data_IF_094198659790
#
_entry.id   IF_094198659790
#
_cell.length_a   1.000
_cell.length_b   1.000
_cell.length_c   1.000
_cell.angle_alpha   90.00
_cell.angle_beta   90.00
_cell.angle_gamma   90.00
#
_symmetry.space_group_name_H-M   'P 1'
#
loop_
_entity.id
_entity.type
_entity.pdbx_description
1 polymer ?
#
# COMPACT_ATOMS: atom_id res chain seq x y z
N UNK A 1 7.59 6.37 12.86
CA UNK A 1 8.41 7.08 11.86
C UNK A 1 7.89 8.43 10.93
N UNK A 2 7.21 7.18 10.02
CA UNK A 2 5.80 8.00 8.70
C UNK A 2 4.77 7.33 8.79
N UNK A 3 3.75 8.09 8.30
CA UNK A 3 2.22 7.71 8.02
C UNK A 3 2.57 7.94 6.41
N UNK A 4 1.70 6.85 6.31
CA UNK A 4 1.45 6.36 4.79
C UNK A 4 0.20 6.16 4.45
N UNK A 5 -0.69 6.60 3.47
CA UNK A 5 -2.47 6.14 2.83
C UNK A 5 -2.18 5.05 1.81
N UNK A 6 -2.88 4.44 2.04
CA UNK A 6 -3.08 3.06 0.61
C UNK A 6 -4.01 4.26 0.07
N UNK A 7 -3.61 4.14 -1.50
CA UNK A 7 -4.13 5.25 -2.10
C UNK A 7 -5.27 4.49 -3.44
N UNK A 8 -6.33 5.10 -3.54
CA UNK A 8 -6.36 6.59 -3.54
C UNK A 8 -7.42 7.14 -1.83
N UNK A 9 -8.32 6.09 -1.77
CA UNK A 9 -8.98 6.45 -0.64
C UNK A 9 -8.68 6.96 0.58
N UNK A 10 -7.23 6.64 1.04
CA UNK A 10 -7.02 6.65 2.39
C UNK A 10 -6.36 7.27 2.94
N UNK A 11 -5.75 8.41 2.00
CA UNK A 11 -4.87 9.32 1.58
C UNK A 11 -5.54 10.56 2.74
N UNK A 12 -6.51 11.39 2.59
CA UNK A 12 -6.97 11.98 3.28
C UNK A 12 -7.07 11.95 4.77
N UNK A 13 -7.31 10.55 4.88
CA UNK A 13 -7.37 10.02 6.57
C UNK A 13 -6.01 9.99 6.66
N UNK A 14 -5.27 9.60 6.42
CA UNK A 14 -3.28 9.59 6.77
C UNK A 14 -2.64 10.97 6.45
N UNK A 15 -3.27 12.06 5.54
CA UNK A 15 -3.13 13.26 5.99
C UNK A 15 -3.18 13.88 7.54
N UNK A 16 -4.34 13.74 7.72
CA UNK A 16 -5.23 14.31 8.82
C UNK A 16 -4.66 13.45 10.30
N UNK A 17 -4.32 12.18 9.94
CA UNK A 17 -3.42 11.55 11.13
C UNK A 17 -2.41 11.91 11.66
N UNK A 18 -1.85 12.56 9.87
CA UNK A 18 -0.02 12.73 10.21
C UNK A 18 -0.17 13.96 10.54
N UNK A 19 -0.87 14.97 10.49
CA UNK A 19 -1.34 16.47 11.31
C UNK A 19 -1.36 16.28 12.64
N UNK A 20 -1.88 15.20 12.83
CA UNK A 20 -2.39 15.51 14.51
C UNK A 20 -1.28 14.49 15.21
N UNK A 21 -0.82 14.01 14.96
CA UNK A 21 0.63 12.60 15.63
C UNK A 21 1.49 13.60 15.24
N UNK A 22 1.86 14.27 14.43
CA UNK A 22 3.02 15.16 14.95
C UNK A 22 4.12 14.55 13.62
N UNK A 23 3.18 13.16 13.03
CA UNK A 23 4.40 12.26 12.02
C UNK A 23 4.55 13.13 10.73
N UNK A 24 5.84 12.70 9.96
CA UNK A 24 5.71 13.27 8.36
C UNK A 24 4.78 12.52 7.88
N UNK A 25 4.20 12.81 7.16
CA UNK A 25 3.45 12.30 5.70
C UNK A 25 4.88 11.71 4.63
N UNK A 26 4.23 10.46 4.20
CA UNK A 26 5.15 10.50 2.88
C UNK A 26 4.13 9.50 1.97
N UNK A 27 4.67 9.95 0.37
CA UNK A 27 3.82 9.27 -0.15
C UNK A 27 4.55 7.69 -0.46
N UNK A 28 4.28 6.72 0.25
CA UNK A 28 4.99 5.27 0.60
C UNK A 28 4.26 4.52 -0.70
N UNK A 29 3.27 4.76 -1.05
CA UNK A 29 3.04 3.77 -2.09
C UNK A 29 2.21 4.30 -3.32
N UNK A 30 2.08 3.65 -4.44
CA UNK A 30 1.97 4.48 -5.69
C UNK A 30 0.93 3.36 -6.32
N UNK A 31 -0.49 4.08 -6.95
CA UNK A 31 -1.33 3.26 -7.43
C UNK A 31 -0.94 2.49 -9.04
N UNK A 32 -0.88 1.40 -9.83
CA UNK A 32 -0.94 1.51 -11.06
C UNK A 32 -2.24 2.28 -11.77
N UNK A 33 -2.28 3.14 -12.81
CA UNK A 33 -3.80 3.65 -12.77
C UNK A 33 -3.71 3.04 -14.02
N UNK A 34 -2.84 1.98 -15.03
CA UNK A 34 -3.13 1.35 -16.01
C UNK A 34 -3.44 -0.15 -15.62
N UNK A 35 -4.01 -0.81 -14.53
CA UNK A 35 -4.62 -1.80 -14.03
C UNK A 35 -5.70 -2.02 -14.71
N UNK A 36 -6.00 -3.00 -16.33
CA UNK A 36 -7.29 -2.65 -16.49
C UNK A 36 -7.73 -4.25 -16.01
N UNK A 37 -9.02 -4.71 -16.29
CA UNK A 37 -9.26 -5.60 -16.08
C UNK A 37 -8.51 -7.14 -16.72
N UNK A 38 -8.28 -7.93 -15.95
CA UNK A 38 -8.25 -9.37 -16.20
C UNK A 38 -9.36 -10.23 -16.62
N UNK A 39 -8.18 -10.68 -18.25
CA UNK A 39 -9.24 -11.62 -18.63
C UNK A 39 -9.20 -12.78 -17.63
N UNK A 40 -10.10 -14.08 -18.45
CA UNK A 40 -9.66 -15.31 -17.74
C UNK A 40 -7.84 -15.59 -18.25
N UNK A 41 -7.38 -16.14 -16.89
CA UNK A 41 -6.15 -16.17 -17.17
C UNK A 41 -6.04 -17.47 -16.81
N UNK A 42 -5.62 -18.75 -17.58
CA UNK A 42 -5.22 -19.85 -17.81
C UNK A 42 -4.87 -20.78 -16.65
N UNK A 43 -4.18 -19.60 -15.93
CA UNK A 43 -3.53 -20.24 -14.65
C UNK A 43 -3.56 -19.65 -13.07
N UNK A 44 -3.51 -19.67 -12.08
CA UNK A 44 -4.09 -19.12 -10.62
C UNK A 44 -2.35 -18.19 -10.66
N UNK A 45 -1.59 -18.22 -10.81
CA UNK A 45 -0.29 -17.47 -10.59
C UNK A 45 -0.03 -16.20 -11.31
N UNK A 46 -0.59 -16.11 -12.73
CA UNK A 46 -1.16 -15.71 -14.03
C UNK A 46 -1.95 -14.58 -13.16
N UNK A 47 -2.94 -14.97 -12.86
CA UNK A 47 -3.64 -13.95 -12.02
C UNK A 47 -3.33 -13.79 -10.67
N UNK A 48 -2.40 -14.05 -9.81
CA UNK A 48 -1.61 -13.49 -8.84
C UNK A 48 -0.71 -12.44 -9.18
N UNK A 49 0.12 -12.67 -10.39
CA UNK A 49 0.67 -11.53 -10.91
C UNK A 49 -0.09 -10.71 -11.19
N UNK A 50 -0.94 -10.63 -11.43
CA UNK A 50 -2.27 -9.04 -12.14
C UNK A 50 -2.78 -8.08 -11.04
N UNK A 51 -2.28 -9.42 -9.42
CA UNK A 51 -2.98 -8.26 -8.83
C UNK A 51 -1.97 -7.80 -8.07
N UNK A 52 -0.56 -8.20 -8.08
CA UNK A 52 0.84 -7.40 -7.67
C UNK A 52 0.88 -6.04 -7.98
N UNK A 53 0.58 -6.13 -9.63
CA UNK A 53 0.61 -5.19 -10.29
C UNK A 53 -0.26 -3.95 -9.80
N UNK A 54 -0.68 -3.99 -9.23
CA UNK A 54 -2.28 -3.16 -8.63
C UNK A 54 -1.46 -1.74 -7.60
N UNK A 55 -0.53 -2.00 -6.53
CA UNK A 55 0.06 -1.60 -5.63
C UNK A 55 1.71 -1.51 -6.04
N UNK A 56 2.21 -0.46 -5.75
CA UNK A 56 3.91 -0.63 -5.56
C UNK A 56 4.52 0.32 -4.37
N UNK A 57 5.47 -0.22 -3.88
CA UNK A 57 6.09 0.25 -2.36
C UNK A 57 7.17 1.34 -3.04
N UNK A 58 6.98 2.66 -2.68
CA UNK A 58 8.22 3.53 -2.44
C UNK A 58 9.52 3.49 -1.85
N UNK A 59 10.09 2.27 -1.91
CA UNK A 59 11.34 1.98 -1.15
C UNK A 59 12.23 3.41 -0.18
N UNK A 60 12.01 3.98 -1.15
CA UNK A 60 12.88 5.42 -0.50
C UNK A 60 12.17 6.31 1.11
N UNK A 61 10.90 5.85 0.09
CA UNK A 61 9.81 6.36 1.48
C UNK A 61 9.63 5.33 3.03
N UNK A 62 10.03 4.20 2.74
CA UNK A 62 9.57 3.51 3.96
C UNK A 62 10.77 2.68 4.68
N UNK A 63 11.98 2.73 3.78
CA UNK A 63 13.22 1.83 4.74
C UNK A 63 13.56 2.13 5.64
N UNK A 64 13.82 1.10 6.43
CA UNK A 64 14.50 1.81 8.08
C UNK A 64 13.45 2.00 8.86
N UNK A 65 12.22 2.39 8.16
CA UNK A 65 11.74 3.32 9.11
C UNK A 65 10.50 2.24 10.05
N UNK A 66 9.57 2.26 10.64
CA UNK A 66 8.51 2.16 11.59
C UNK A 66 7.49 3.32 10.93
N UNK A 67 6.53 1.89 9.74
CA UNK A 67 5.29 2.77 9.18
C UNK A 67 3.95 3.13 10.35
N UNK A 68 3.22 3.76 9.79
CA UNK A 68 2.41 3.91 10.40
C UNK A 68 1.19 3.96 8.71
N UNK A 69 0.25 2.43 8.62
CA UNK A 69 -0.77 2.43 7.29
C UNK A 69 -1.78 2.79 7.51
N UNK A 70 -2.10 3.86 6.66
CA UNK A 70 -3.70 4.00 7.44
C UNK A 70 -4.45 3.71 5.90
N UNK A 71 -5.73 2.99 5.83
CA UNK A 71 -6.78 2.89 4.83
C UNK A 71 -8.26 3.13 5.15
N UNK A 72 -8.91 3.41 4.07
CA UNK A 72 -10.15 3.44 4.25
C UNK A 72 -11.29 2.25 5.20
N UNK A 73 -10.41 1.29 4.63
CA UNK A 73 -11.61 0.19 5.43
C UNK A 73 -10.62 -1.21 5.36
N UNK A 74 -10.96 -2.49 6.31
CA UNK A 74 -10.78 -3.98 5.92
C UNK A 74 -11.71 -4.64 6.30
N UNK A 75 -11.58 -5.47 5.05
CA UNK A 75 -13.42 -6.25 4.85
C UNK A 75 -12.91 -7.45 5.39
N UNK A 76 -11.64 -8.02 4.61
CA UNK A 76 -11.35 -9.83 4.79
C UNK A 76 -9.62 -9.93 5.29
N UNK A 77 -9.03 -8.53 5.30
CA UNK A 77 -7.60 -8.91 5.34
C UNK A 77 -6.79 -9.01 4.54
N UNK A 78 -7.04 -9.68 3.86
CA UNK A 78 -6.08 -10.28 3.17
C UNK A 78 -5.63 -9.57 1.41
N UNK A 79 -5.83 -8.15 1.41
CA UNK A 79 -5.31 -6.86 1.16
C UNK A 79 -4.24 -6.26 1.60
N UNK A 80 -4.78 -6.19 2.83
CA UNK A 80 -4.10 -5.52 3.84
C UNK A 80 -2.89 -6.37 4.48
N UNK A 81 -3.07 -7.31 4.78
CA UNK A 81 -1.72 -8.40 4.96
C UNK A 81 -0.72 -8.76 3.43
N UNK A 82 -1.79 -8.29 2.38
CA UNK A 82 -0.32 -8.32 1.24
C UNK A 82 0.41 -6.85 0.99
N UNK A 83 -0.53 -6.04 1.19
CA UNK A 83 0.73 -4.45 1.67
C UNK A 83 1.57 -4.69 3.04
N UNK A 84 0.96 -5.48 3.73
CA UNK A 84 1.77 -5.19 5.04
C UNK A 84 3.16 -5.96 4.36
N UNK A 85 2.87 -7.42 4.12
CA UNK A 85 3.91 -7.96 3.36
C UNK A 85 4.79 -7.41 2.44
N UNK A 86 4.12 -6.72 1.10
CA UNK A 86 5.37 -5.56 0.66
C UNK A 86 6.22 -4.33 1.03
N UNK A 87 5.03 -4.01 1.87
CA UNK A 87 6.30 -2.84 2.99
C UNK A 87 7.26 -3.29 3.97
N UNK A 88 7.15 -4.26 4.28
CA UNK A 88 8.52 -5.07 4.97
C UNK A 88 9.62 -6.01 4.02
N UNK A 89 8.68 -6.09 3.38
CA UNK A 89 9.84 -6.45 1.91
C UNK A 89 10.95 -5.63 0.78
N UNK A 90 10.04 -4.35 1.42
CA UNK A 90 10.33 -3.14 0.96
C UNK A 90 11.47 -2.05 1.72
N UNK A 91 11.86 -3.20 3.62
CA UNK A 91 12.78 -2.52 4.07
C UNK A 91 12.14 -1.80 5.83
N UNK A 92 10.43 -1.98 5.38
CA UNK A 92 9.55 -0.96 6.64
C UNK A 92 9.98 -2.47 7.96
N UNK A 93 10.38 -1.36 9.15
CA UNK A 93 10.81 -2.14 10.48
C UNK A 93 9.28 -2.30 11.28
#
# INVERSE_FOLDING_TARGET
DVVIGVPDSGLAAAIGFAEESGLPYEMGMMKNRYVGRTFIQPNQELRRKGVRMKLSVVRKAVEGKRVILVDDSIVRGTTSGRIVELLKAAGAT
#
